data_IF_088159289980
#
_entry.id   IF_088159289980
#
_cell.length_a   1.000
_cell.length_b   1.000
_cell.length_c   1.000
_cell.angle_alpha   90.00
_cell.angle_beta   90.00
_cell.angle_gamma   90.00
#
_symmetry.space_group_name_H-M   'P 1'
#
loop_
_entity.id
_entity.type
_entity.pdbx_description
1 polymer ?
#
# COMPACT_ATOMS: atom_id res chain seq x y z
N UNK A 1 -12.10 17.43 -0.98
CA UNK A 1 -11.76 16.10 -1.67
C UNK A 1 -12.85 15.71 -2.30
N UNK A 2 -12.74 15.43 -3.56
CA UNK A 2 -14.26 14.91 -3.92
C UNK A 2 -14.43 13.31 -3.72
N UNK A 3 -15.11 12.80 -3.32
CA UNK A 3 -15.13 10.72 -3.54
C UNK A 3 -14.28 10.51 -4.47
N UNK A 4 -14.54 11.02 -5.75
CA UNK A 4 -13.81 10.30 -6.74
C UNK A 4 -12.53 10.40 -6.44
N UNK A 5 -11.93 11.63 -5.87
CA UNK A 5 -10.43 11.50 -5.71
C UNK A 5 -9.85 10.73 -4.96
N UNK A 6 -10.40 10.49 -3.90
CA UNK A 6 -10.47 9.54 -2.82
C UNK A 6 -10.76 7.74 -3.21
N UNK A 7 -11.50 7.56 -3.70
CA UNK A 7 -11.85 6.37 -4.31
C UNK A 7 -10.47 6.05 -5.36
N UNK A 8 -10.03 6.73 -6.44
CA UNK A 8 -8.83 6.19 -6.97
C UNK A 8 -7.73 6.42 -6.07
N UNK A 9 -7.51 7.34 -5.22
CA UNK A 9 -6.50 7.17 -4.73
C UNK A 9 -6.38 6.07 -3.67
N UNK A 10 -7.44 5.16 -2.90
CA UNK A 10 -7.75 4.07 -2.59
C UNK A 10 -6.88 2.61 -3.61
N UNK A 11 -7.81 3.28 -4.72
CA UNK A 11 -7.60 1.69 -5.75
C UNK A 11 -6.00 2.16 -6.22
N UNK A 12 -5.45 3.19 -5.81
CA UNK A 12 -4.18 3.42 -6.50
C UNK A 12 -3.18 2.42 -5.44
N UNK A 13 -3.71 2.42 -4.27
CA UNK A 13 -2.71 2.01 -2.86
C UNK A 13 -3.11 0.67 -2.89
N UNK A 14 -4.02 0.37 -3.36
CA UNK A 14 -4.53 -0.97 -3.57
C UNK A 14 -3.17 -1.95 -5.03
N UNK A 15 -3.57 -1.10 -5.59
CA UNK A 15 -2.77 -1.97 -7.19
C UNK A 15 -1.11 -1.89 -7.02
N UNK A 16 -0.68 -0.72 -6.05
CA UNK A 16 0.79 -0.57 -5.80
C UNK A 16 0.86 -1.78 -4.72
N UNK A 17 0.00 -2.37 -3.55
CA UNK A 17 0.25 -3.33 -3.17
C UNK A 17 0.39 -4.74 -3.44
N UNK A 18 -0.52 -4.78 -4.67
CA UNK A 18 -1.00 -6.32 -5.13
C UNK A 18 0.32 -6.20 -6.21
N UNK A 19 1.03 -5.12 -6.83
CA UNK A 19 1.89 -5.26 -7.49
C UNK A 19 3.54 -5.53 -6.65
N UNK A 20 3.67 -4.69 -5.75
CA UNK A 20 4.49 -5.23 -4.94
C UNK A 20 4.87 -6.79 -4.62
N UNK A 21 3.43 -7.67 -4.18
CA UNK A 21 3.61 -8.66 -3.90
C UNK A 21 3.41 -9.79 -5.02
N UNK A 22 2.43 -9.34 -6.11
CA UNK A 22 2.26 -10.48 -7.60
C UNK A 22 3.53 -9.90 -8.48
N UNK A 23 4.07 -8.68 -8.36
CA UNK A 23 4.15 -7.78 -9.94
C UNK A 23 2.96 -7.86 -11.23
N UNK A 24 1.94 -8.31 -10.83
CA UNK A 24 0.63 -7.47 -11.75
C UNK A 24 0.13 -6.57 -11.42
N UNK A 25 0.05 -5.64 -12.06
CA UNK A 25 -0.61 -4.23 -12.01
C UNK A 25 -2.12 -4.76 -12.47
N UNK A 26 -3.45 -4.07 -11.32
CA UNK A 26 -4.47 -4.77 -11.70
C UNK A 26 -5.55 -3.25 -11.71
N UNK A 27 -4.56 -2.06 -11.87
CA UNK A 27 -5.56 -0.67 -11.77
C UNK A 27 -6.18 0.15 -12.38
N UNK A 28 -7.72 0.09 -13.11
CA UNK A 28 -8.40 0.54 -13.80
C UNK A 28 -8.80 2.01 -12.81
N UNK A 29 -8.95 3.33 -13.50
CA UNK A 29 -8.81 4.48 -13.51
C UNK A 29 -8.23 5.48 -12.31
N UNK A 30 -7.22 6.09 -13.04
CA UNK A 30 -6.70 7.08 -12.27
C UNK A 30 -6.73 8.10 -12.76
N UNK A 31 -7.33 9.08 -12.11
CA UNK A 31 -6.81 11.01 -12.43
C UNK A 31 -5.51 10.88 -12.31
N UNK A 32 -4.95 12.09 -13.19
CA UNK A 32 -3.63 12.50 -13.81
C UNK A 32 -2.91 12.66 -12.72
N UNK A 33 -1.77 11.86 -12.24
CA UNK A 33 -0.90 12.20 -11.17
C UNK A 33 -1.49 11.54 -9.85
N UNK A 34 -2.39 10.79 -9.98
CA UNK A 34 -2.62 9.96 -8.61
C UNK A 34 -1.32 8.96 -7.84
N UNK A 35 -1.01 8.62 -8.38
CA UNK A 35 0.66 7.46 -8.47
C UNK A 35 1.27 9.04 -7.70
N UNK A 36 1.70 10.12 -8.29
CA UNK A 36 2.57 10.95 -7.80
C UNK A 36 2.06 11.41 -6.10
N UNK A 37 0.77 11.77 -6.50
CA UNK A 37 0.25 12.32 -5.49
C UNK A 37 0.20 11.42 -3.62
N UNK A 38 0.59 9.42 -4.50
CA UNK A 38 1.01 8.49 -3.31
C UNK A 38 2.22 9.05 -2.82
N UNK A 39 3.29 9.19 -3.72
CA UNK A 39 4.57 9.60 -3.39
C UNK A 39 4.57 10.41 -2.50
N UNK A 40 4.29 12.07 -2.66
CA UNK A 40 4.24 12.56 -2.23
C UNK A 40 3.24 12.57 -0.72
N UNK A 41 2.62 11.78 -0.50
CA UNK A 41 1.93 11.43 1.19
C UNK A 41 3.03 10.24 1.61
N UNK A 42 3.95 10.04 1.05
CA UNK A 42 4.29 8.83 1.50
C UNK A 42 4.08 7.14 1.49
N UNK A 43 3.37 7.21 1.21
CA UNK A 43 2.46 6.15 0.87
C UNK A 43 3.04 4.77 0.10
N UNK A 44 3.80 5.54 -1.30
CA UNK A 44 4.34 4.48 -1.91
C UNK A 44 5.57 5.28 -2.10
N UNK A 45 6.84 4.36 -2.69
CA UNK A 45 7.91 5.02 -3.03
C UNK A 45 7.62 5.32 -4.35
N UNK A 46 8.59 5.81 -5.43
CA UNK A 46 8.99 6.64 -6.25
C UNK A 46 9.03 4.86 -7.50
N UNK A 47 9.47 4.04 -6.83
CA UNK A 47 9.69 2.79 -7.13
C UNK A 47 8.61 1.95 -7.46
N UNK A 48 7.09 2.83 -6.86
CA UNK A 48 5.44 1.62 -6.61
C UNK A 48 5.85 0.79 -5.47
N UNK A 49 6.43 0.74 -4.72
CA UNK A 49 6.34 -0.45 -3.15
C UNK A 49 5.84 0.44 -2.31
N UNK A 50 4.67 -0.07 -1.36
CA UNK A 50 4.03 0.69 -0.53
C UNK A 50 5.32 0.55 0.60
N UNK A 51 4.78 1.88 1.54
CA UNK A 51 5.50 2.02 2.11
C UNK A 51 5.14 0.90 3.92
N UNK A 52 5.64 1.26 4.96
CA UNK A 52 5.48 1.08 5.98
C UNK A 52 3.70 1.89 5.92
N UNK A 53 3.68 3.28 5.79
CA UNK A 53 2.67 4.05 6.04
C UNK A 53 1.61 3.53 5.00
N UNK A 54 1.77 3.26 3.99
CA UNK A 54 0.79 2.70 2.85
C UNK A 54 -0.08 1.34 2.94
N UNK A 55 0.94 0.65 3.88
CA UNK A 55 0.46 -0.41 4.63
C UNK A 55 -0.28 -0.36 5.77
N UNK A 56 -0.16 0.35 6.43
CA UNK A 56 -1.52 1.33 7.97
C UNK A 56 -2.39 1.62 7.23
N UNK A 57 -2.16 2.57 5.54
CA UNK A 57 -3.32 3.41 5.55
C UNK A 57 -4.55 2.49 4.95
N UNK A 58 -3.79 0.93 3.92
CA UNK A 58 -4.81 -0.05 3.69
C UNK A 58 -5.39 -0.68 4.57
N UNK A 59 -5.03 -0.99 5.70
CA UNK A 59 -5.22 -1.53 7.32
C UNK A 59 -6.69 -0.62 7.72
N UNK A 60 -6.07 0.53 7.74
CA UNK A 60 -6.79 1.72 8.88
C UNK A 60 -8.18 1.24 7.85
N UNK A 61 -8.37 1.34 6.03
CA UNK A 61 -9.64 1.57 5.43
C UNK A 61 -10.20 0.44 5.13
N UNK A 62 -9.26 -0.96 6.47
CA UNK A 62 -10.06 -1.92 5.90
C UNK A 62 -9.86 -3.29 4.34
N UNK A 63 -8.77 -2.85 4.41
CA UNK A 63 -8.26 -3.17 2.53
C UNK A 63 -6.76 -3.77 2.61
N UNK A 64 -6.74 -4.01 3.73
CA UNK A 64 -5.67 -5.14 3.78
C UNK A 64 -5.01 -5.27 4.96
N UNK A 65 -3.95 -6.29 5.54
CA UNK A 65 -3.78 -6.87 6.88
C UNK A 65 -3.06 -5.67 7.53
N UNK A 66 -2.81 -6.76 8.76
CA UNK A 66 -2.44 -5.68 9.63
C UNK A 66 -1.29 -5.84 9.52
N UNK A 67 -0.59 -4.40 9.32
CA UNK A 67 1.02 -4.16 9.04
C UNK A 67 1.92 -4.46 9.87
N UNK A 68 1.61 -5.01 11.74
CA UNK A 68 2.60 -5.23 12.26
C UNK A 68 2.35 -7.28 12.08
N UNK A 69 1.37 -7.70 11.89
CA UNK A 69 1.36 -8.94 12.08
C UNK A 69 2.63 -9.77 10.85
N UNK A 70 3.19 -8.82 10.12
CA UNK A 70 4.06 -9.63 9.35
C UNK A 70 6.24 -9.30 10.32
N UNK A 71 5.71 -9.29 11.74
CA UNK A 71 6.71 -9.07 12.47
C UNK A 71 6.58 -10.40 13.94
N UNK A 72 5.91 -11.25 13.66
CA UNK A 72 5.91 -12.28 14.37
C UNK A 72 6.38 -14.06 14.08
N UNK A 73 7.76 -13.45 12.99
CA UNK A 73 8.15 -14.91 13.03
C UNK A 73 9.75 -14.97 13.07
N UNK A 74 10.37 -13.66 13.97
CA UNK A 74 11.98 -14.00 13.21
C UNK A 74 12.50 -14.01 14.95
N UNK A 75 11.67 -14.72 16.00
CA UNK A 75 12.83 -15.00 17.48
C UNK A 75 12.45 -16.05 18.05
N UNK A 76 12.52 -17.29 17.20
CA UNK A 76 13.19 -18.33 17.69
C UNK A 76 14.72 -18.49 17.55
N UNK A 77 15.14 -17.47 18.03
CA UNK A 77 16.69 -17.60 18.01
C UNK A 77 16.85 -18.75 19.48
N UNK A 78 17.40 -19.79 18.66
CA UNK A 78 17.98 -20.70 19.62
C UNK A 78 18.62 -20.14 20.83
N UNK A 79 18.06 -20.65 21.98
CA UNK A 79 18.39 -20.98 23.60
C UNK A 79 18.61 -22.42 23.41
N UNK A 80 20.08 -22.83 23.60
CA UNK A 80 20.76 -24.07 23.74
C UNK A 80 20.37 -25.24 24.91
#
# INVERSE_FOLDING_TARGET
MSDFKRECQINMLKACAQYSETGVWSGEIYYPNCAWDMVEMGLVTPSKEVTLAGRVALFLLGEGEDPLSWSASVYELGDG
#
